data_IF_089352884355
#
_entry.id   IF_089352884355
#
_cell.length_a   1.000
_cell.length_b   1.000
_cell.length_c   1.000
_cell.angle_alpha   90.00
_cell.angle_beta   90.00
_cell.angle_gamma   90.00
#
_symmetry.space_group_name_H-M   'P 1'
#
loop_
_entity.id
_entity.type
_entity.pdbx_description
1 polymer ?
#
# COMPACT_ATOMS: atom_id res chain seq x y z
N UNK A 1 -9.49 -14.30 -6.15
CA UNK A 1 -9.79 -12.95 -5.42
C UNK A 1 -7.76 -12.39 -5.76
N UNK A 2 -7.99 -10.46 -5.95
CA UNK A 2 -6.69 -9.85 -5.87
C UNK A 2 -5.95 -9.73 -5.27
N UNK A 3 -4.93 -9.24 -4.76
CA UNK A 3 -4.16 -8.98 -3.50
C UNK A 3 -3.61 -7.55 -4.15
N UNK A 4 -3.50 -6.80 -3.00
CA UNK A 4 -2.99 -5.44 -2.78
C UNK A 4 -1.39 -5.85 -2.48
N UNK A 5 -0.37 -5.27 -2.80
CA UNK A 5 0.86 -5.12 -2.19
C UNK A 5 0.95 -3.37 -1.46
N UNK A 6 1.35 -3.65 -0.05
CA UNK A 6 1.94 -2.53 0.34
C UNK A 6 2.78 -2.07 0.07
N UNK A 7 3.48 -0.97 0.19
CA UNK A 7 4.46 -0.42 -0.35
C UNK A 7 5.92 -0.55 0.24
N UNK A 8 5.86 -1.88 1.52
CA UNK A 8 6.63 -2.10 2.27
C UNK A 8 7.20 -3.55 2.04
N UNK A 9 6.47 -4.32 1.10
CA UNK A 9 6.39 -5.60 0.12
C UNK A 9 6.84 -5.46 -1.06
N UNK A 10 6.62 -4.32 -1.58
CA UNK A 10 7.25 -3.84 -2.89
C UNK A 10 8.56 -3.27 -2.98
N UNK A 11 9.11 -2.69 -1.80
CA UNK A 11 10.56 -2.42 -1.63
C UNK A 11 11.28 -3.67 -0.84
N UNK A 12 10.85 -4.90 -0.67
CA UNK A 12 11.64 -5.92 -0.30
C UNK A 12 12.34 -6.54 -1.24
N UNK A 13 13.39 -7.16 -0.86
CA UNK A 13 14.10 -8.17 -1.90
C UNK A 13 14.04 -9.47 -1.14
N UNK A 14 13.65 -9.64 -0.74
CA UNK A 14 13.32 -11.01 0.28
C UNK A 14 11.98 -11.72 0.06
N UNK A 15 11.20 -11.61 -0.51
CA UNK A 15 9.60 -11.54 -0.59
C UNK A 15 9.44 -12.63 -1.38
N UNK A 16 9.13 -14.07 -0.89
CA UNK A 16 8.78 -15.15 -1.36
C UNK A 16 7.50 -15.18 -2.49
N UNK A 17 7.27 -15.82 -3.55
CA UNK A 17 6.56 -15.37 -5.07
C UNK A 17 4.80 -15.54 -4.57
N UNK A 18 3.90 -14.51 -3.51
CA UNK A 18 2.82 -14.13 -3.55
C UNK A 18 2.07 -14.86 -4.82
N UNK A 19 0.96 -15.37 -4.79
CA UNK A 19 0.35 -15.95 -6.02
C UNK A 19 -0.70 -15.35 -6.03
N UNK A 20 -1.43 -15.48 -7.16
CA UNK A 20 -2.56 -14.90 -7.52
C UNK A 20 -2.98 -13.52 -8.65
N UNK A 21 -3.54 -12.58 -8.73
CA UNK A 21 -3.37 -11.57 -9.39
C UNK A 21 -3.35 -10.43 -8.13
N UNK A 22 -1.97 -9.80 -8.30
CA UNK A 22 -1.38 -8.71 -7.80
C UNK A 22 -1.60 -7.20 -8.66
N UNK A 23 -1.78 -5.99 -7.41
CA UNK A 23 -1.91 -4.82 -7.63
C UNK A 23 -1.17 -4.07 -6.83
N UNK A 24 -0.98 -2.42 -7.12
CA UNK A 24 -1.24 -1.61 -6.17
C UNK A 24 -2.25 -0.67 -5.73
N UNK A 25 -1.99 0.13 -5.03
CA UNK A 25 -2.43 1.31 -4.78
C UNK A 25 -1.65 2.59 -5.88
N UNK A 26 -2.12 3.77 -5.99
CA UNK A 26 -1.15 4.92 -6.72
C UNK A 26 -0.80 5.21 -5.59
N UNK A 27 -1.12 5.27 -4.19
CA UNK A 27 -0.09 5.68 -3.27
C UNK A 27 0.92 5.27 -2.64
N UNK A 28 1.45 3.68 -3.34
CA UNK A 28 2.50 3.03 -3.57
C UNK A 28 2.93 3.72 -4.52
N UNK A 29 2.64 4.04 -5.79
CA UNK A 29 3.29 4.48 -6.35
C UNK A 29 4.02 6.13 -5.90
N UNK A 30 3.20 7.25 -5.26
CA UNK A 30 3.01 8.23 -4.98
C UNK A 30 4.67 8.06 -4.23
N UNK A 31 4.62 7.16 -2.77
CA UNK A 31 5.53 6.95 -2.52
C UNK A 31 7.08 6.71 -2.83
N UNK A 32 6.92 5.59 -4.01
CA UNK A 32 8.55 5.63 -4.68
C UNK A 32 8.85 6.58 -5.49
N UNK A 33 7.63 7.16 -6.49
CA UNK A 33 8.35 8.62 -6.71
C UNK A 33 8.69 9.44 -5.74
N UNK A 34 8.16 10.01 -4.66
CA UNK A 34 8.75 10.46 -3.83
C UNK A 34 10.29 10.34 -2.94
N UNK A 35 10.04 8.85 -2.70
CA UNK A 35 11.64 7.83 -2.78
C UNK A 35 12.17 8.51 -3.84
N UNK A 36 12.36 8.18 -5.01
CA UNK A 36 13.25 8.54 -6.14
C UNK A 36 13.32 9.69 -5.90
N UNK A 37 13.18 11.32 -5.62
CA UNK A 37 13.16 12.56 -5.83
C UNK A 37 13.68 13.11 -4.60
N UNK A 38 13.85 12.42 -3.40
CA UNK A 38 14.63 12.91 -2.41
C UNK A 38 15.93 12.04 -1.72
N UNK A 39 16.22 10.54 -3.10
CA UNK A 39 17.69 10.29 -2.86
C UNK A 39 19.12 11.43 -3.32
N UNK A 40 19.40 11.14 -1.95
CA UNK A 40 20.31 12.11 -1.86
C UNK A 40 21.73 11.54 -2.82
N UNK A 41 22.11 10.25 -2.88
CA UNK A 41 23.40 9.72 -4.21
C UNK A 41 22.98 9.51 -5.17
N UNK A 42 23.60 10.00 -6.22
CA UNK A 42 23.23 9.19 -7.79
C UNK A 42 23.05 7.62 -7.52
N UNK A 43 23.28 7.36 -6.94
CA UNK A 43 23.58 5.80 -7.31
C UNK A 43 22.06 4.95 -6.27
N UNK A 44 21.85 5.96 -5.58
CA UNK A 44 20.80 5.31 -4.83
C UNK A 44 19.42 5.96 -5.89
N UNK A 45 19.43 6.83 -6.16
CA UNK A 45 18.25 7.27 -6.78
C UNK A 45 18.46 6.62 -8.05
N UNK A 46 19.80 6.18 -9.00
CA UNK A 46 19.28 5.08 -10.21
C UNK A 46 18.59 3.95 -9.77
N UNK A 47 19.21 3.58 -8.39
CA UNK A 47 18.51 1.89 -7.89
C UNK A 47 16.99 2.10 -7.45
N UNK A 48 16.41 3.28 -7.11
CA UNK A 48 14.94 3.40 -7.09
C UNK A 48 14.37 3.47 -8.37
N UNK A 49 14.79 4.52 -8.74
CA UNK A 49 14.45 4.77 -10.21
C UNK A 49 14.28 3.60 -11.03
N UNK A 50 15.41 2.31 -11.00
CA UNK A 50 15.15 1.19 -11.49
C UNK A 50 13.79 0.34 -11.23
N UNK A 51 13.84 0.49 -9.98
CA UNK A 51 12.62 -0.36 -9.07
C UNK A 51 11.65 0.51 -9.22
N UNK A 52 11.21 1.59 -9.59
CA UNK A 52 9.99 2.05 -9.94
C UNK A 52 9.37 2.03 -10.90
N UNK A 53 10.75 1.80 -12.51
CA UNK A 53 10.12 1.70 -13.58
C UNK A 53 10.15 0.31 -13.66
N UNK A 54 10.37 -0.86 -12.95
CA UNK A 54 9.91 -2.23 -13.27
C UNK A 54 8.31 -2.44 -12.25
N UNK A 55 8.33 -1.99 -11.60
CA UNK A 55 7.40 -1.85 -10.80
C UNK A 55 6.09 -1.27 -11.42
N UNK A 56 6.27 -0.20 -12.28
CA UNK A 56 4.97 0.29 -13.12
C UNK A 56 4.74 -0.32 -14.43
N UNK A 57 5.80 -1.53 -14.84
CA UNK A 57 5.61 -1.89 -16.09
C UNK A 57 5.27 -3.40 -15.35
N UNK A 58 5.31 -3.52 -13.96
CA UNK A 58 4.63 -5.27 -13.65
C UNK A 58 3.50 -5.27 -13.05
N UNK A 59 3.08 -4.15 -12.39
CA UNK A 59 2.01 -4.00 -11.72
C UNK A 59 0.61 -2.90 -11.90
N UNK A 60 -0.53 -2.95 -11.74
CA UNK A 60 -1.37 -2.14 -12.64
C UNK A 60 -1.72 -1.61 -10.53
N UNK A 61 -1.55 0.21 -11.51
CA UNK A 61 -1.93 0.93 -9.79
C UNK A 61 -3.17 1.33 -9.88
N UNK A 62 -3.94 1.22 -9.36
CA UNK A 62 -5.45 1.51 -8.91
C UNK A 62 -5.58 2.93 -8.60
N UNK A 63 -6.47 3.59 -9.06
CA UNK A 63 -6.88 5.13 -8.54
C UNK A 63 -7.29 4.95 -7.15
N UNK A 64 -7.11 6.43 -6.72
CA UNK A 64 -7.83 6.46 -5.76
C UNK A 64 -9.49 7.35 -6.01
N UNK A 65 -9.75 6.95 -6.30
CA UNK A 65 -11.38 6.97 -6.64
C UNK A 65 -12.69 7.02 -5.30
N UNK A 66 -14.03 7.40 -6.04
CA UNK A 66 -14.59 7.56 -4.97
C UNK A 66 -14.95 6.52 -3.75
N UNK A 67 -15.05 5.15 -4.56
CA UNK A 67 -15.18 3.89 -3.71
C UNK A 67 -14.41 3.69 -2.58
N UNK A 68 -12.69 4.50 -3.57
CA UNK A 68 -11.65 4.17 -2.30
C UNK A 68 -11.83 5.55 -1.15
N UNK A 69 -12.00 6.56 -1.37
CA UNK A 69 -12.82 7.56 -0.97
C UNK A 69 -13.79 7.36 0.60
N UNK A 70 -14.68 6.51 0.24
CA UNK A 70 -15.95 5.74 0.79
C UNK A 70 -15.17 5.04 2.17
N UNK A 71 -14.23 4.03 1.37
CA UNK A 71 -13.21 3.26 1.93
C UNK A 71 -12.75 3.34 3.23
N UNK A 72 -12.01 4.34 2.71
CA UNK A 72 -11.08 5.46 3.66
C UNK A 72 -11.57 6.12 4.97
N UNK A 73 -13.03 6.76 4.57
CA UNK A 73 -13.76 7.24 5.51
C UNK A 73 -14.23 6.28 6.86
N UNK A 74 -14.86 5.24 6.05
CA UNK A 74 -14.80 4.04 7.31
C UNK A 74 -13.91 3.50 8.56
N UNK A 75 -12.24 3.07 7.29
CA UNK A 75 -11.37 2.66 8.26
C UNK A 75 -10.60 3.90 8.98
N UNK A 76 -10.57 5.00 8.51
CA UNK A 76 -10.15 5.96 9.39
C UNK A 76 -11.14 6.56 10.85
N UNK A 77 -12.20 6.08 10.51
CA UNK A 77 -12.90 6.30 11.79
C UNK A 77 -12.93 5.38 12.95
N UNK A 78 -12.80 3.83 12.50
CA UNK A 78 -12.12 3.16 13.23
C UNK A 78 -10.92 3.02 13.78
N UNK A 79 -10.08 3.74 13.31
CA UNK A 79 -8.40 3.88 14.08
C UNK A 79 -9.02 5.27 14.92
N UNK A 80 -9.84 5.81 14.70
CA UNK A 80 -10.21 7.09 15.52
C UNK A 80 -11.10 6.70 16.51
N UNK A 81 -11.69 5.44 16.78
CA UNK A 81 -12.87 4.90 17.69
C UNK A 81 -11.91 4.02 18.71
N UNK A 82 -10.77 3.79 18.17
CA UNK A 82 -9.55 2.82 18.81
C UNK A 82 -8.47 3.88 19.37
N UNK A 83 -9.06 4.85 19.27
CA UNK A 83 -7.99 5.97 20.27
C UNK A 83 -6.78 6.34 19.94
N UNK A 84 -6.25 5.67 18.21
CA UNK A 84 -5.27 6.05 17.43
C UNK A 84 -5.67 6.89 16.14
N UNK A 85 -4.62 7.47 16.02
CA UNK A 85 -4.52 9.05 15.27
C UNK A 85 -4.09 8.59 13.41
N UNK A 86 -5.50 8.82 12.98
CA UNK A 86 -5.63 8.33 11.65
C UNK A 86 -4.36 9.27 10.25
N UNK A 87 -3.90 10.52 10.91
CA UNK A 87 -3.15 11.14 10.15
C UNK A 87 -1.95 11.00 10.10
N UNK A 88 -1.47 10.50 11.11
CA UNK A 88 0.42 10.01 11.11
C UNK A 88 -0.11 8.55 9.89
N UNK A 89 -1.08 8.27 9.62
CA UNK A 89 -0.98 6.61 9.29
C UNK A 89 -2.01 6.85 7.36
N UNK A 90 -2.24 7.74 6.90
CA UNK A 90 -3.03 8.51 6.05
C UNK A 90 -2.80 7.86 4.58
N UNK A 91 -1.49 7.87 4.38
CA UNK A 91 -0.75 6.70 3.26
C UNK A 91 -1.19 5.41 2.98
N UNK A 92 -1.07 4.51 4.70
CA UNK A 92 -1.27 3.29 4.63
C UNK A 92 -2.58 2.74 4.62
N UNK A 93 -3.36 3.90 5.57
CA UNK A 93 -5.01 3.86 5.42
C UNK A 93 -5.69 4.17 3.76
N UNK A 94 -4.91 4.62 3.06
CA UNK A 94 -6.02 4.76 1.92
C UNK A 94 -4.86 3.70 0.85
N UNK A 95 -3.66 2.92 1.19
CA UNK A 95 -3.30 1.56 0.55
C UNK A 95 -4.79 0.19 1.10
N UNK A 96 -4.68 0.64 2.77
CA UNK A 96 -5.75 -0.62 2.94
C UNK A 96 -7.24 -0.10 2.15
N UNK A 97 -7.69 0.95 2.29
CA UNK A 97 -9.09 1.33 1.32
C UNK A 97 -9.21 1.15 0.46
N UNK A 98 -7.64 0.83 -0.45
CA UNK A 98 -7.86 0.51 -1.82
C UNK A 98 -8.02 -0.98 -1.62
N UNK A 99 -7.51 -1.98 -1.03
CA UNK A 99 -7.47 -3.03 -0.68
C UNK A 99 -9.25 -3.47 -0.60
N UNK A 100 -9.92 -2.78 0.65
CA UNK A 100 -11.00 -2.49 0.75
C UNK A 100 -12.38 -2.45 -0.46
N UNK A 101 -12.13 -1.44 -1.01
CA UNK A 101 -13.09 -0.59 -1.90
C UNK A 101 -12.81 -2.01 -3.02
N UNK A 102 -11.87 -2.75 -3.28
CA UNK A 102 -11.35 -3.70 -4.52
C UNK A 102 -11.69 -5.00 -4.23
N UNK A 103 -12.34 -5.86 -2.44
CA UNK A 103 -12.36 -6.58 -1.99
C UNK A 103 -11.26 -7.89 -2.47
N UNK A 104 -10.30 -7.10 -2.28
CA UNK A 104 -8.49 -7.89 -2.71
C UNK A 104 -8.29 -7.34 -0.57
N UNK A 105 -7.20 -8.82 -1.06
CA UNK A 105 -6.21 -8.94 0.49
C UNK A 105 -4.80 -8.07 0.58
N UNK A 106 -5.13 -7.38 1.87
CA UNK A 106 -3.77 -6.44 1.86
C UNK A 106 -2.45 -7.36 2.08
N UNK A 107 -1.69 -7.41 1.31
CA UNK A 107 -0.08 -7.65 1.77
C UNK A 107 0.43 -7.21 2.51
N UNK A 108 1.33 -7.02 3.45
CA UNK A 108 2.33 -6.01 4.00
C UNK A 108 3.46 -6.51 5.33
N UNK A 109 4.30 -5.98 5.32
CA UNK A 109 5.46 -6.30 5.99
C UNK A 109 4.87 -6.07 7.26
N UNK A 110 4.28 -5.33 7.85
CA UNK A 110 4.01 -3.94 8.79
C UNK A 110 2.43 -4.40 9.51
N UNK A 111 2.13 -5.76 9.48
CA UNK A 111 0.59 -6.39 9.63
C UNK A 111 -0.29 -5.10 11.00
N UNK A 112 0.48 -5.41 12.21
CA UNK A 112 0.57 -4.26 13.12
C UNK A 112 -0.06 -3.05 12.58
N UNK A 113 0.44 -2.65 12.02
CA UNK A 113 -0.28 -0.96 10.93
C UNK A 113 -1.53 -1.19 10.88
N UNK A 114 -2.19 -2.34 10.88
CA UNK A 114 -3.80 -2.65 9.95
C UNK A 114 -4.40 -2.76 11.39
N UNK A 115 -4.25 -3.21 12.84
CA UNK A 115 -5.00 -3.59 13.40
C UNK A 115 -5.91 -3.43 13.68
N UNK A 116 -6.76 -3.40 13.63
CA UNK A 116 -8.36 -2.75 14.00
C UNK A 116 -8.97 -3.19 12.86
N UNK A 117 -8.78 -3.06 11.52
CA UNK A 117 -9.20 -3.26 10.17
C UNK A 117 -9.58 -4.81 9.69
N UNK A 118 -9.65 -5.59 10.59
CA UNK A 118 -9.88 -7.15 10.47
C UNK A 118 -11.38 -7.09 9.24
N UNK A 119 -12.31 -6.49 10.25
CA UNK A 119 -13.80 -6.42 9.80
C UNK A 119 -14.06 -5.96 8.17
N UNK A 120 -13.25 -5.29 7.59
CA UNK A 120 -13.13 -4.38 6.69
C UNK A 120 -12.17 -5.05 5.34
N UNK A 121 -11.10 -5.36 6.29
CA UNK A 121 -9.71 -6.29 5.23
C UNK A 121 -9.03 -7.18 5.49
N UNK A 122 -8.23 -8.21 4.71
CA UNK A 122 -8.11 -9.49 5.23
C UNK A 122 -6.64 -8.60 4.91
N UNK A 123 -5.71 -8.70 6.03
CA UNK A 123 -4.35 -8.84 6.17
C UNK A 123 -3.50 -9.70 5.70
N UNK A 124 -2.44 -9.92 5.28
CA UNK A 124 -1.56 -10.93 5.17
C UNK A 124 -0.24 -10.46 5.05
N UNK A 125 0.54 -10.88 5.92
CA UNK A 125 1.88 -10.81 7.09
C UNK A 125 2.85 -11.60 5.29
N UNK A 126 4.14 -10.75 4.90
CA UNK A 126 4.87 -11.41 4.19
C UNK A 126 6.54 -11.04 4.80
#
# INVERSE_FOLDING_TARGET
MRGILDTSVVVATDVDPIPGELALSSITLAELHFGVLVAKTADVRAERLRRLLFIERTFDALPVDGAVADSYGRLASTVVLDGRSPRARSMDLLIAATADAHGARLYTRNPADFRGLADFIEVVSV
#
